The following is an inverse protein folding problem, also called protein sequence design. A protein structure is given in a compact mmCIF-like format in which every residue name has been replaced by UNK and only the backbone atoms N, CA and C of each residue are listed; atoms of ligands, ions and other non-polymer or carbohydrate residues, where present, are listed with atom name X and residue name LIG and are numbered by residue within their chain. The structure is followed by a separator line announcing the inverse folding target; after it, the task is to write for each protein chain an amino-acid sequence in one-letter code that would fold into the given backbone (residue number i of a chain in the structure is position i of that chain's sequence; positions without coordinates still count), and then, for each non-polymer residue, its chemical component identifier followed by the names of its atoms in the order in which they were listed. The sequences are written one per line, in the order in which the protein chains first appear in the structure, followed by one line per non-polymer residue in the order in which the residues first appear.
data_IF_568850405203
#
_entry.id   IF_568850405203
#
_cell.length_a   1.000
_cell.length_b   1.000
_cell.length_c   1.000
_cell.angle_alpha   90.00
_cell.angle_beta   90.00
_cell.angle_gamma   90.00
#
_symmetry.space_group_name_H-M   'P 1'
#
loop_
_entity.id
_entity.type
_entity.pdbx_description
1 polymer ?
#
# COMPACT_ATOMS: atom_id res chain seq x y z
N UNK A 1 14.03 18.43 -16.58
CA UNK A 1 15.01 17.61 -16.17
C UNK A 1 14.13 17.07 -14.81
N UNK A 2 13.85 15.75 -15.31
CA UNK A 2 12.82 15.08 -13.97
C UNK A 2 14.35 14.90 -12.56
N UNK A 3 13.45 15.27 -11.62
CA UNK A 3 14.27 15.20 -10.37
C UNK A 3 14.58 13.63 -10.02
N UNK A 4 15.84 13.49 -9.36
CA UNK A 4 16.27 12.06 -9.50
C UNK A 4 14.83 11.17 -8.70
N UNK A 5 15.27 10.03 -8.53
CA UNK A 5 14.06 9.21 -7.64
C UNK A 5 14.63 9.15 -6.26
N UNK A 6 13.76 8.54 -5.46
CA UNK A 6 13.83 8.99 -4.14
C UNK A 6 14.13 7.88 -3.53
N UNK A 7 13.86 6.38 -4.03
CA UNK A 7 14.70 5.43 -4.42
C UNK A 7 14.45 5.01 -5.76
N UNK A 8 15.42 4.07 -5.89
CA UNK A 8 15.92 3.16 -7.05
C UNK A 8 16.62 1.84 -6.74
N UNK A 9 15.76 1.00 -7.41
CA UNK A 9 15.83 -0.67 -7.48
C UNK A 9 16.03 -1.06 -8.75
N UNK A 10 17.40 -1.74 -8.54
CA UNK A 10 17.79 -2.19 -10.45
C UNK A 10 18.26 -3.33 -9.92
N UNK A 11 17.59 -4.39 -10.59
CA UNK A 11 17.85 -6.10 -10.87
C UNK A 11 17.89 -6.52 -9.43
N UNK A 12 17.21 -6.04 -8.31
CA UNK A 12 17.53 -6.42 -6.98
C UNK A 12 17.18 -8.04 -6.51
N UNK A 13 17.72 -9.05 -6.37
CA UNK A 13 17.97 -10.11 -5.95
C UNK A 13 17.86 -10.39 -4.08
N UNK A 14 16.91 -11.33 -3.86
CA UNK A 14 17.26 -11.85 -2.61
C UNK A 14 16.82 -13.13 -2.21
N UNK A 15 17.85 -14.06 -2.47
CA UNK A 15 18.06 -15.06 -1.39
C UNK A 15 17.83 -15.67 -0.47
N UNK A 16 16.96 -16.35 0.60
CA UNK A 16 17.46 -16.42 1.45
C UNK A 16 17.63 -18.36 1.60
N UNK A 17 18.79 -18.88 2.44
CA UNK A 17 19.34 -19.54 2.62
C UNK A 17 18.42 -21.21 3.10
N UNK A 18 18.55 -22.12 2.46
CA UNK A 18 17.85 -23.32 2.91
C UNK A 18 17.02 -23.49 4.51
N UNK A 19 16.30 -23.71 5.29
CA UNK A 19 15.85 -23.57 6.13
C UNK A 19 16.04 -25.04 7.09
N UNK A 20 16.52 -25.81 6.23
CA UNK A 20 17.50 -27.27 6.84
C UNK A 20 17.52 -28.16 5.53
N UNK A 21 18.12 -29.23 6.09
CA UNK A 21 18.37 -30.38 4.86
C UNK A 21 17.15 -30.85 3.94
N UNK A 22 17.85 -30.86 2.64
CA UNK A 22 16.55 -31.39 2.04
C UNK A 22 15.97 -30.29 1.13
N UNK A 23 15.56 -29.28 1.72
CA UNK A 23 14.92 -28.10 1.33
C UNK A 23 15.39 -27.15 0.27
N UNK A 24 15.09 -26.26 -0.84
CA UNK A 24 15.71 -25.87 -1.83
C UNK A 24 15.39 -23.90 -0.64
N UNK A 25 16.63 -23.11 -1.51
CA UNK A 25 16.22 -21.87 -1.19
C UNK A 25 15.40 -20.94 -1.65
N UNK A 26 14.65 -20.22 -0.62
CA UNK A 26 13.57 -19.38 -1.08
C UNK A 26 14.17 -18.29 -1.98
N UNK A 27 14.00 -17.96 -2.92
CA UNK A 27 13.80 -16.83 -3.70
C UNK A 27 13.04 -15.84 -3.35
N UNK A 28 13.27 -14.93 -2.81
CA UNK A 28 12.22 -14.02 -2.10
C UNK A 28 11.99 -12.57 -3.02
N UNK A 29 13.11 -12.35 -3.66
CA UNK A 29 12.98 -11.20 -4.73
C UNK A 29 13.89 -11.83 -6.09
N UNK A 30 13.41 -12.10 -7.38
CA UNK A 30 13.69 -12.19 -8.29
C UNK A 30 13.83 -11.46 -9.49
N UNK A 31 14.69 -10.20 -9.33
CA UNK A 31 15.34 -9.08 -9.89
C UNK A 31 14.14 -8.07 -10.13
N UNK A 32 14.25 -7.64 -9.16
CA UNK A 32 12.57 -6.04 -8.98
C UNK A 32 13.55 -5.09 -9.28
N UNK A 33 12.58 -3.97 -10.52
CA UNK A 33 13.22 -3.17 -10.54
C UNK A 33 12.52 -2.07 -10.70
N UNK A 34 12.33 -0.70 -10.34
CA UNK A 34 11.87 -0.06 -10.00
C UNK A 34 12.44 1.12 -9.35
N UNK A 35 11.12 2.72 -9.83
CA UNK A 35 11.39 4.12 -9.02
C UNK A 35 10.46 4.43 -8.41
N UNK A 36 10.83 5.35 -7.47
CA UNK A 36 9.99 5.82 -6.11
C UNK A 36 10.07 7.43 -6.45
N UNK A 37 9.26 8.07 -7.19
CA UNK A 37 9.55 9.17 -7.31
C UNK A 37 9.73 9.96 -6.15
N UNK A 38 10.04 11.12 -6.02
CA UNK A 38 10.23 12.24 -5.19
C UNK A 38 8.64 12.78 -4.63
N UNK A 39 8.36 13.24 -3.02
CA UNK A 39 7.75 14.04 -3.10
C UNK A 39 5.63 13.63 -3.32
N UNK A 40 5.75 11.96 -3.80
CA UNK A 40 4.33 11.73 -4.03
C UNK A 40 4.56 10.34 -2.71
N UNK A 41 2.93 9.91 -2.24
CA UNK A 41 3.00 8.39 -1.94
C UNK A 41 2.37 7.35 -3.07
N UNK A 42 3.58 6.56 -2.53
CA UNK A 42 3.80 5.39 -3.50
C UNK A 42 3.60 3.67 -2.66
N UNK A 43 2.60 3.70 -3.53
CA UNK A 43 2.21 2.16 -3.14
C UNK A 43 3.13 0.81 -3.40
N UNK A 44 2.80 0.20 -2.88
CA UNK A 44 3.68 -1.00 -3.15
C UNK A 44 2.68 -2.56 -2.48
N UNK A 45 2.12 -2.92 -2.98
CA UNK A 45 1.25 -3.41 -3.22
C UNK A 45 1.74 -5.24 -3.46
N UNK A 46 1.01 -6.31 -2.94
CA UNK A 46 1.24 -8.13 -3.42
C UNK A 46 0.05 -8.84 -2.35
N UNK A 47 0.61 -9.96 -2.42
CA UNK A 47 -0.12 -11.01 -1.49
C UNK A 47 0.65 -11.29 -0.53
N UNK A 48 0.17 -11.67 0.76
CA UNK A 48 1.55 -12.24 1.77
C UNK A 48 2.38 -13.21 1.45
N UNK A 49 3.42 -12.91 1.79
CA UNK A 49 4.38 -13.73 0.91
C UNK A 49 5.41 -13.17 -0.26
N UNK A 50 4.97 -12.09 -1.04
CA UNK A 50 4.94 -11.24 -2.24
C UNK A 50 6.85 -10.87 -2.52
N UNK A 51 7.20 -10.87 -1.47
CA UNK A 51 8.47 -10.19 -0.90
C UNK A 51 8.50 -8.45 -0.57
N UNK A 52 7.74 -8.08 -0.40
CA UNK A 52 7.30 -6.41 -0.16
C UNK A 52 8.38 -5.97 1.47
N UNK A 53 7.59 -7.33 2.48
CA UNK A 53 8.80 -6.71 3.88
C UNK A 53 10.16 -6.98 3.58
N UNK A 54 10.81 -8.18 2.50
CA UNK A 54 11.80 -8.09 2.30
C UNK A 54 12.86 -7.37 1.38
N UNK A 55 11.95 -6.87 0.81
CA UNK A 55 12.36 -5.16 -0.16
C UNK A 55 12.45 -4.18 1.02
N UNK A 56 11.58 -3.78 1.69
CA UNK A 56 11.62 -3.04 2.52
C UNK A 56 13.09 -3.46 4.09
N UNK A 57 13.05 -4.53 4.34
CA UNK A 57 14.32 -4.61 5.42
C UNK A 57 15.66 -4.55 4.97
N UNK A 58 15.58 -4.83 3.42
CA UNK A 58 16.83 -4.44 2.24
C UNK A 58 16.92 -2.97 2.80
N UNK A 59 15.94 -2.19 2.09
CA UNK A 59 16.31 -0.64 2.19
C UNK A 59 16.90 -0.03 3.50
N UNK A 60 16.05 -0.95 4.73
CA UNK A 60 16.16 -0.36 6.11
C UNK A 60 17.59 -1.03 6.38
N UNK A 61 18.42 -1.79 5.83
CA UNK A 61 19.80 -2.36 5.77
C UNK A 61 19.50 -3.60 7.11
N UNK A 62 18.39 -3.53 7.57
CA UNK A 62 18.46 -4.90 8.13
C UNK A 62 18.75 -6.39 7.67
N UNK A 63 18.38 -6.34 6.18
CA UNK A 63 18.65 -7.79 5.22
C UNK A 63 19.45 -7.34 3.94
N UNK A 64 21.02 -8.08 4.20
CA UNK A 64 21.36 -8.33 2.93
C UNK A 64 21.16 -8.94 1.66
N UNK A 65 20.92 -7.67 0.48
CA UNK A 65 20.79 -8.61 -1.01
C UNK A 65 21.59 -9.57 -0.95
N UNK A 66 20.93 -9.64 -2.19
CA UNK A 66 21.74 -11.27 -2.53
C UNK A 66 22.89 -10.86 -3.71
N UNK A 67 22.02 -10.17 -4.56
CA UNK A 67 22.47 -8.93 -5.73
C UNK A 67 21.92 -7.72 -6.50
N UNK A 68 22.02 -7.31 -7.57
CA UNK A 68 21.20 -5.98 -8.10
C UNK A 68 22.03 -4.57 -7.06
N UNK A 69 21.06 -3.65 -7.11
CA UNK A 69 21.53 -2.75 -6.41
C UNK A 69 20.39 -1.74 -5.97
N UNK A 70 20.43 -0.99 -4.92
CA UNK A 70 19.36 -0.15 -4.23
C UNK A 70 20.15 1.18 -3.69
N UNK A 71 19.23 2.09 -4.21
CA UNK A 71 20.02 3.84 -3.92
C UNK A 71 18.32 3.75 -3.05
N UNK A 72 19.02 4.97 -1.99
CA UNK A 72 18.02 5.38 -1.01
C UNK A 72 18.29 7.23 -1.03
N UNK A 73 17.86 7.90 -1.86
CA UNK A 73 18.14 9.56 -1.81
C UNK A 73 19.60 9.61 -2.66
N UNK A 74 19.88 8.85 -4.03
CA UNK A 74 20.97 8.73 -4.02
C UNK A 74 21.88 8.46 -3.32
N UNK A 75 21.62 7.89 -2.48
CA UNK A 75 23.26 7.17 -1.64
C UNK A 75 23.00 5.36 -1.56
N UNK A 76 23.86 4.69 -2.34
CA UNK A 76 23.65 3.17 -2.53
C UNK A 76 23.70 2.61 -1.16
N UNK A 77 22.85 1.70 -0.87
CA UNK A 77 22.60 1.07 0.61
C UNK A 77 23.49 0.30 1.08
N UNK A 78 24.52 -0.49 -0.22
CA UNK A 78 25.82 -0.97 0.31
C UNK A 78 27.01 -0.41 0.91
N UNK A 79 27.25 0.63 -0.67
CA UNK A 79 28.35 1.94 -0.37
C UNK A 79 28.64 2.48 0.58
N UNK A 80 27.30 3.36 0.75
CA UNK A 80 27.04 4.17 1.36
C UNK A 80 25.88 4.07 2.87
N UNK A 81 25.78 2.97 3.90
CA UNK A 81 24.83 2.55 4.11
C UNK A 81 24.39 3.50 5.37
N UNK A 82 25.20 4.22 5.62
CA UNK A 82 25.12 5.26 7.02
C UNK A 82 23.95 6.23 6.72
N UNK A 83 24.14 6.91 5.12
CA UNK A 83 23.55 8.13 4.58
C UNK A 83 22.22 7.46 3.68
N UNK A 84 22.03 6.56 3.48
CA UNK A 84 21.10 5.61 3.40
C UNK A 84 20.14 5.39 4.34
N UNK A 85 20.24 4.96 5.22
CA UNK A 85 19.90 4.54 6.75
C UNK A 85 19.28 6.34 7.01
N UNK A 86 20.38 7.47 7.27
CA UNK A 86 19.42 8.46 7.97
C UNK A 86 18.37 8.99 6.26
N UNK A 87 18.14 8.92 5.63
CA UNK A 87 17.36 9.40 4.01
C UNK A 87 15.82 8.40 4.30
N UNK A 88 15.83 7.66 5.33
CA UNK A 88 14.41 6.82 5.65
C UNK A 88 14.02 6.51 6.96
N UNK A 89 12.81 6.75 6.77
CA UNK A 89 12.74 6.59 8.29
C UNK A 89 11.08 5.31 8.12
N UNK A 90 11.40 4.22 9.09
CA UNK A 90 10.66 3.35 8.98
C UNK A 90 9.96 2.88 10.02
N UNK A 91 7.92 2.34 9.59
CA UNK A 91 7.14 1.78 10.36
C UNK A 91 6.96 0.81 10.22
N UNK A 92 7.44 -0.07 11.30
CA UNK A 92 7.38 -1.51 11.13
C UNK A 92 5.63 -2.17 11.20
N UNK A 93 5.43 -2.99 10.41
CA UNK A 93 3.85 -3.51 11.20
C UNK A 93 3.62 -3.92 12.08
N UNK A 94 4.44 -4.51 13.19
CA UNK A 94 4.66 -4.80 14.67
C UNK A 94 4.66 -3.46 15.12
N UNK A 95 3.87 -3.11 16.61
CA UNK A 95 4.27 -2.20 17.26
C UNK A 95 5.43 -2.60 18.42
N UNK A 96 6.89 -1.98 18.23
CA UNK A 96 7.91 -2.42 18.85
C UNK A 96 8.49 -1.05 19.68
N UNK A 97 8.62 -1.20 21.00
CA UNK A 97 8.98 0.05 21.47
C UNK A 97 9.08 -0.51 22.97
N UNK A 98 9.96 -0.31 23.45
CA UNK A 98 9.73 -0.28 25.14
C UNK A 98 8.35 0.22 25.87
N UNK A 99 7.77 -0.85 26.65
CA UNK A 99 6.20 -0.24 27.52
C UNK A 99 6.48 0.77 28.51
N UNK A 100 7.49 0.37 28.91
CA UNK A 100 7.79 1.23 30.24
C UNK A 100 8.80 2.82 29.87
N UNK A 101 9.16 3.44 28.39
CA UNK A 101 9.18 4.84 28.31
C UNK A 101 8.16 5.29 27.90
N UNK A 102 7.69 6.61 27.98
CA UNK A 102 7.03 7.76 27.90
C UNK A 102 7.64 8.08 26.51
N UNK A 103 6.26 8.60 25.59
CA UNK A 103 6.18 9.31 24.44
C UNK A 103 7.28 10.34 23.69
N UNK A 104 7.80 10.80 24.92
CA UNK A 104 8.21 12.26 25.14
C UNK A 104 10.09 11.13 25.30
N UNK A 105 10.39 10.59 25.96
CA UNK A 105 11.82 9.58 26.00
C UNK A 105 11.33 8.34 24.81
N UNK A 106 10.47 7.80 24.60
CA UNK A 106 10.62 7.27 22.79
C UNK A 106 11.36 8.23 22.06
N UNK A 107 11.04 8.83 22.33
CA UNK A 107 11.81 10.22 20.86
C UNK A 107 13.27 10.92 21.67
N UNK A 108 13.09 11.23 22.66
CA UNK A 108 14.58 11.45 23.08
C UNK A 108 15.61 10.14 22.75
N UNK A 109 15.30 9.13 23.34
CA UNK A 109 16.00 7.70 22.69
C UNK A 109 16.78 7.79 21.73
N UNK A 110 15.56 7.84 20.91
CA UNK A 110 15.61 7.91 19.16
C UNK A 110 16.67 8.75 18.63
N UNK A 111 16.09 10.12 19.27
CA UNK A 111 17.61 11.30 18.55
C UNK A 111 18.70 10.96 19.05
N UNK A 112 18.74 10.54 20.33
CA UNK A 112 20.45 9.84 21.10
C UNK A 112 20.91 8.78 19.90
N UNK A 113 20.00 8.11 19.60
CA UNK A 113 20.65 6.83 18.33
C UNK A 113 21.13 7.71 16.94
N UNK A 114 20.60 8.43 16.93
CA UNK A 114 20.88 9.28 15.50
C UNK A 114 21.87 10.28 16.05
N UNK A 115 22.55 10.39 17.08
CA UNK A 115 23.40 11.65 17.46
C UNK A 115 22.72 12.74 17.50
N UNK A 116 21.50 12.87 17.34
CA UNK A 116 20.91 14.64 17.42
C UNK A 116 21.02 15.34 18.65
N UNK A 117 22.09 16.38 18.69
CA UNK A 117 22.25 17.04 20.22
C UNK A 117 20.62 17.48 20.63
N UNK A 118 20.78 17.63 22.49
CA UNK A 118 19.55 17.72 22.61
C UNK A 118 18.11 18.95 22.14
N UNK A 119 19.34 19.94 22.21
CA UNK A 119 19.27 20.91 22.04
C UNK A 119 17.92 21.45 20.13
N UNK A 120 18.42 20.22 19.60
CA UNK A 120 18.51 19.96 18.14
C UNK A 120 16.84 18.89 17.57
N UNK A 121 16.69 18.74 18.97
CA UNK A 121 15.21 17.59 18.82
C UNK A 121 13.80 18.24 18.43
N UNK A 122 13.27 17.70 18.23
CA UNK A 122 12.17 17.77 17.72
C UNK A 122 11.17 17.02 18.17
N UNK A 123 11.09 16.84 19.57
CA UNK A 123 10.41 15.87 20.37
C UNK A 123 8.61 16.50 20.73
N UNK A 124 8.94 17.68 21.28
CA UNK A 124 7.77 17.98 21.43
C UNK A 124 6.90 18.11 20.17
N UNK A 125 7.26 18.85 18.68
CA UNK A 125 6.93 19.11 18.26
C UNK A 125 6.21 18.02 17.27
N UNK A 126 7.24 16.79 17.19
CA UNK A 126 6.53 15.63 16.62
C UNK A 126 5.61 14.50 17.21
N UNK A 127 5.64 15.24 18.79
CA UNK A 127 4.65 14.88 19.73
C UNK A 127 3.52 15.76 19.40
N UNK A 128 3.50 16.82 19.40
CA UNK A 128 2.38 17.66 18.47
C UNK A 128 1.40 17.93 17.24
N UNK A 129 2.31 17.31 16.18
CA UNK A 129 2.20 16.87 15.05
C UNK A 129 1.05 15.27 14.98
N UNK A 130 1.72 14.65 15.86
CA UNK A 130 0.29 13.20 15.88
C UNK A 130 -0.21 13.07 16.69
N UNK A 131 -0.62 14.00 17.46
CA UNK A 131 -1.36 14.47 18.27
C UNK A 131 -1.33 13.65 19.88
N UNK A 132 -0.06 13.27 19.99
CA UNK A 132 -0.19 12.91 21.48
C UNK A 132 1.09 13.37 22.62
N UNK A 133 1.01 14.88 22.48
CA UNK A 133 1.40 15.90 23.55
C UNK A 133 0.73 15.55 24.77
N UNK A 134 -0.30 15.58 25.09
CA UNK A 134 -0.70 15.04 26.45
C UNK A 134 -0.81 13.95 26.52
N UNK A 135 -0.41 12.81 26.29
CA UNK A 135 0.25 11.38 26.57
C UNK A 135 1.62 11.34 26.92
N UNK A 136 2.55 12.86 26.79
CA UNK A 136 4.18 12.49 26.65
C UNK A 136 4.78 12.14 27.75
N UNK A 137 3.92 12.08 28.71
CA UNK A 137 4.43 11.71 30.09
C UNK A 137 4.10 10.39 30.53
N UNK A 138 2.96 9.77 29.81
CA UNK A 138 2.08 8.75 30.09
C UNK A 138 3.00 7.43 29.74
N UNK A 139 3.14 6.31 30.40
CA UNK A 139 3.95 5.23 30.15
C UNK A 139 3.11 4.53 28.68
N UNK A 140 3.79 4.49 27.74
CA UNK A 140 3.67 3.87 26.38
C UNK A 140 3.09 2.85 26.26
N UNK A 141 2.98 1.54 27.50
CA UNK A 141 2.20 0.39 27.36
C UNK A 141 0.30 0.68 27.65
N UNK A 142 0.53 2.22 28.28
CA UNK A 142 -1.14 2.36 28.45
C UNK A 142 -1.60 2.91 27.24
N UNK A 143 -1.20 3.51 26.05
CA UNK A 143 -1.62 4.31 25.21
C UNK A 143 -2.16 2.86 24.23
N UNK A 144 -3.33 3.10 23.83
CA UNK A 144 -4.29 2.82 22.81
C UNK A 144 -3.72 2.03 21.43
N UNK A 145 -3.93 1.57 20.80
CA UNK A 145 -3.12 0.55 19.51
C UNK A 145 -2.99 1.92 18.51
N UNK A 146 -4.06 2.43 18.47
CA UNK A 146 -3.52 4.16 17.40
C UNK A 146 -2.69 4.87 17.70
N UNK A 147 -2.59 5.20 19.04
CA UNK A 147 -1.73 5.79 19.54
C UNK A 147 -0.09 5.50 19.71
N UNK A 148 -0.32 4.44 20.01
CA UNK A 148 0.98 3.32 19.29
C UNK A 148 1.71 3.50 18.20
N UNK A 149 0.50 3.76 17.48
CA UNK A 149 0.74 3.57 15.58
C UNK A 149 1.64 4.93 15.21
N UNK A 150 0.56 6.14 15.72
CA UNK A 150 1.25 7.26 15.76
C UNK A 150 2.80 7.56 16.06
N UNK A 151 2.35 7.08 17.61
CA UNK A 151 4.11 7.66 18.18
C UNK A 151 5.25 6.74 17.06
N UNK A 152 4.66 5.68 16.53
CA UNK A 152 6.09 4.50 15.60
C UNK A 152 6.22 6.10 14.63
N UNK A 153 5.05 6.13 14.46
CA UNK A 153 5.40 7.26 12.90
C UNK A 153 5.98 8.37 13.48
N UNK A 154 5.79 9.39 14.81
CA UNK A 154 6.94 10.27 15.48
C UNK A 154 8.10 9.91 15.64
N UNK A 155 8.66 8.24 16.15
CA UNK A 155 9.64 8.41 16.02
C UNK A 155 10.86 7.68 14.71
N UNK A 156 9.95 7.59 13.61
CA UNK A 156 10.43 7.58 12.29
C UNK A 156 11.24 8.08 11.73
N UNK A 157 10.04 9.87 12.26
CA UNK A 157 10.02 11.09 11.88
C UNK A 157 11.59 11.69 12.51
N UNK A 158 11.65 11.30 13.55
CA UNK A 158 12.82 12.07 14.69
C UNK A 158 14.10 12.58 14.02
N UNK A 159 14.63 11.88 12.84
CA UNK A 159 15.82 12.40 12.45
C UNK A 159 15.47 13.30 11.17
N UNK A 160 14.12 13.51 10.94
CA UNK A 160 13.71 14.57 9.96
C UNK A 160 14.24 13.66 8.33
N UNK A 161 13.88 12.46 8.15
CA UNK A 161 14.37 11.80 7.09
C UNK A 161 13.52 12.28 5.67
N UNK A 162 13.77 12.35 4.84
CA UNK A 162 12.78 12.87 3.31
C UNK A 162 11.80 11.51 2.67
N UNK A 163 12.24 10.27 3.40
CA UNK A 163 11.32 9.60 2.82
C UNK A 163 10.49 9.05 4.13
N UNK A 164 9.38 8.19 4.59
CA UNK A 164 8.73 7.36 5.07
C UNK A 164 8.15 6.01 4.39
N UNK A 165 8.70 5.20 5.58
CA UNK A 165 7.98 3.57 4.84
C UNK A 165 7.13 2.96 5.63
N UNK A 166 5.61 2.92 5.42
CA UNK A 166 4.93 2.47 6.09
C UNK A 166 4.69 0.72 6.33
N UNK A 167 4.79 0.23 6.31
CA UNK A 167 4.71 -1.63 6.98
C UNK A 167 3.22 -2.08 7.28
N UNK A 168 2.12 -1.87 6.13
CA UNK A 168 1.28 -2.08 6.76
C UNK A 168 0.02 -1.58 8.01
N UNK A 169 0.27 -0.06 7.91
CA UNK A 169 0.07 0.50 9.00
C UNK A 169 -1.25 0.86 9.72
N UNK A 170 -2.20 0.37 8.78
CA UNK A 170 -3.83 0.46 9.10
C UNK A 170 -4.34 -1.10 9.59
N UNK A 171 -3.29 -2.44 9.26
CA UNK A 171 -3.59 -3.27 9.41
C UNK A 171 -4.04 -3.75 11.00
N UNK A 172 -5.26 -4.33 11.04
CA UNK A 172 -6.09 -4.65 12.30
C UNK A 172 -6.44 -3.35 12.89
N UNK A 173 -6.69 -1.76 12.48
CA UNK A 173 -7.22 -1.04 13.30
C UNK A 173 -8.27 -0.83 12.98
N UNK A 174 -9.63 -0.05 13.60
CA UNK A 174 -10.71 0.72 12.93
C UNK A 174 -10.86 1.56 11.87
N UNK A 175 -11.85 1.28 11.27
CA UNK A 175 -12.38 2.74 10.64
C UNK A 175 -11.63 4.16 10.86
N UNK A 176 -12.09 4.60 11.93
CA UNK A 176 -11.47 5.75 12.49
C UNK A 176 -10.71 6.08 12.52
N UNK A 177 -9.38 5.52 13.29
CA UNK A 177 -8.47 5.33 12.94
C UNK A 177 -7.84 5.15 11.83
N UNK A 178 -8.57 4.47 10.63
CA UNK A 178 -7.25 4.26 10.01
C UNK A 178 -7.52 5.33 8.84
N UNK A 179 -8.97 6.72 8.96
CA UNK A 179 -8.55 7.66 8.27
C UNK A 179 -7.91 8.64 9.17
N UNK A 180 -8.12 9.06 10.74
CA UNK A 180 -7.11 9.60 11.51
C UNK A 180 -5.17 9.26 10.69
N UNK A 181 -4.66 7.87 10.31
CA UNK A 181 -3.52 7.84 10.17
C UNK A 181 -3.55 7.98 8.59
N UNK A 182 -4.82 8.16 7.95
CA UNK A 182 -4.62 8.54 6.18
C UNK A 182 -3.99 10.27 6.22
N UNK A 183 -5.04 10.64 7.16
CA UNK A 183 -4.81 12.83 7.36
C UNK A 183 -3.56 12.85 7.77
N UNK A 184 -2.74 11.89 8.63
CA UNK A 184 -1.30 11.99 9.01
C UNK A 184 -0.56 11.83 8.15
N UNK A 185 -0.42 10.72 7.48
CA UNK A 185 0.07 10.20 6.02
C UNK A 185 0.49 11.44 4.85
N UNK A 186 -0.60 11.86 4.58
CA UNK A 186 -0.99 12.96 3.61
C UNK A 186 -0.61 14.29 4.31
N UNK A 187 -0.77 14.47 5.68
CA UNK A 187 -0.06 15.86 6.12
C UNK A 187 1.56 16.12 5.92
N UNK A 188 2.05 14.94 6.81
CA UNK A 188 3.58 14.79 6.11
C UNK A 188 4.26 15.08 4.69
N UNK A 189 3.43 13.79 3.92
CA UNK A 189 3.71 13.85 2.46
C UNK A 189 3.50 15.51 1.49
N UNK A 190 2.31 16.55 2.01
CA UNK A 190 2.09 18.28 1.81
C UNK A 190 3.28 18.88 2.27
N UNK A 191 4.12 18.39 3.98
CA UNK A 191 5.19 18.92 4.16
C UNK A 191 6.38 18.45 3.25
N UNK A 192 6.51 17.55 2.17
CA UNK A 192 7.54 17.33 1.23
C UNK A 192 8.24 16.04 1.77
N UNK A 193 8.03 15.46 2.54
CA UNK A 193 7.99 14.09 2.82
C UNK A 193 7.59 12.57 1.68
N UNK A 194 8.59 12.25 0.92
CA UNK A 194 7.79 10.62 0.08
C UNK A 194 7.65 9.49 1.37
N UNK A 195 6.28 9.25 0.58
CA UNK A 195 5.53 8.10 1.71
C UNK A 195 6.04 6.74 0.55
N UNK A 196 6.23 5.76 1.30
CA UNK A 196 5.97 4.33 0.47
C UNK A 196 4.98 3.55 1.44
N UNK A 197 4.05 3.78 1.04
CA UNK A 197 2.75 2.54 1.75
C UNK A 197 2.94 1.14 1.28
N UNK A 198 3.14 0.19 1.99
CA UNK A 198 2.55 -0.83 1.55
C UNK A 198 1.55 -1.40 2.35
N UNK A 199 0.32 -1.94 1.57
CA UNK A 199 -0.70 -2.57 2.13
C UNK A 199 -1.39 -3.61 1.25
N UNK A 200 -2.61 -4.59 1.84
CA UNK A 200 -3.23 -5.42 1.43
C UNK A 200 -4.49 -5.14 1.35
N UNK A 201 -5.06 -4.06 1.72
CA UNK A 201 -6.46 -2.87 1.37
C UNK A 201 -6.11 -1.95 -0.12
N UNK A 202 -6.67 -2.59 -0.94
CA UNK A 202 -6.64 -1.70 -2.30
C UNK A 202 -7.19 -0.88 -2.34
N UNK A 203 -8.22 -0.37 -1.92
CA UNK A 203 -8.78 0.76 -1.47
C UNK A 203 -7.87 1.72 -0.99
N UNK A 204 -7.22 1.83 -0.05
CA UNK A 204 -5.98 2.55 0.58
C UNK A 204 -5.09 3.14 -0.42
N UNK A 205 -4.87 2.28 -1.09
CA UNK A 205 -3.54 1.73 -2.12
C UNK A 205 -4.05 2.96 -3.50
N UNK A 206 -5.78 3.18 -3.69
CA UNK A 206 -6.80 3.82 -4.47
C UNK A 206 -6.36 5.13 -3.99
N UNK A 207 -6.99 5.22 -2.98
CA UNK A 207 -7.39 6.46 -2.36
C UNK A 207 -6.12 7.40 -2.04
N UNK A 208 -5.31 6.94 -1.20
CA UNK A 208 -3.63 7.38 -0.98
C UNK A 208 -2.56 7.57 -2.27
N UNK A 209 -2.09 6.96 -2.96
CA UNK A 209 -1.30 6.68 -3.80
C UNK A 209 -1.31 7.02 -4.61
N UNK A 210 -0.54 8.00 -5.46
CA UNK A 210 -0.26 8.59 -7.01
C UNK A 210 0.21 7.17 -7.61
N UNK A 211 0.96 6.79 -7.33
CA UNK A 211 1.75 5.10 -8.03
C UNK A 211 1.76 4.34 -6.99
N UNK A 212 1.86 3.23 -8.22
CA UNK A 212 1.64 1.57 -7.31
C UNK A 212 2.41 1.10 -7.85
N UNK A 213 3.45 0.18 -7.38
CA UNK A 213 3.70 -1.07 -7.59
C UNK A 213 3.40 -2.50 -7.00
N UNK A 214 3.18 -3.41 -8.02
CA UNK A 214 2.66 -4.48 -7.68
C UNK A 214 3.81 -5.48 -7.64
N UNK A 215 3.72 -6.40 -6.42
CA UNK A 215 4.79 -7.72 -6.61
C UNK A 215 3.99 -8.93 -6.03
N UNK A 216 4.57 -9.81 -7.00
CA UNK A 216 3.65 -11.01 -7.18
C UNK A 216 5.05 -12.21 -6.61
N UNK A 217 5.34 -13.51 -6.14
CA UNK A 217 6.43 -14.39 -6.29
C UNK A 217 7.40 -13.60 -6.01
N UNK A 218 7.65 -12.82 -6.02
CA UNK A 218 9.47 -11.68 -5.83
C UNK A 218 9.43 -11.18 -7.03
N UNK A 219 8.39 -11.55 -7.97
CA UNK A 219 8.35 -10.07 -9.49
C UNK A 219 7.99 -9.22 -9.34
N UNK A 220 8.21 -8.03 -9.91
CA UNK A 220 7.42 -6.83 -10.22
C UNK A 220 6.62 -6.81 -11.61
N UNK A 221 5.08 -6.69 -11.26
CA UNK A 221 4.07 -7.50 -11.92
C UNK A 221 3.37 -6.38 -12.75
N UNK A 222 3.51 -4.66 -12.12
CA UNK A 222 2.90 -3.86 -12.73
C UNK A 222 4.45 -2.35 -11.79
N UNK A 223 4.32 -1.62 -12.03
CA UNK A 223 4.49 -0.06 -11.96
C UNK A 223 3.98 0.92 -12.79
N UNK A 224 2.81 1.56 -12.47
CA UNK A 224 2.38 2.58 -12.74
C UNK A 224 1.34 3.75 -12.16
N UNK A 225 0.89 4.42 -12.69
CA UNK A 225 0.14 5.94 -12.08
C UNK A 225 -1.10 5.00 -11.62
N UNK A 226 -1.80 5.27 -10.28
CA UNK A 226 -2.76 4.66 -9.60
C UNK A 226 -3.84 4.66 -10.89
N UNK A 227 -4.08 5.71 -11.53
CA UNK A 227 -5.25 6.28 -12.40
C UNK A 227 -5.42 4.80 -13.59
N UNK A 228 -4.05 5.01 -14.51
CA UNK A 228 -3.44 3.96 -15.37
C UNK A 228 -4.17 2.51 -14.80
N UNK A 229 -3.35 2.06 -13.64
CA UNK A 229 -4.05 0.64 -12.81
C UNK A 229 -5.73 0.75 -13.05
N UNK A 230 -5.98 1.55 -12.67
CA UNK A 230 -7.71 1.50 -12.45
C UNK A 230 -8.31 1.37 -13.77
N UNK A 231 -7.67 2.18 -14.73
CA UNK A 231 -8.31 2.08 -16.33
C UNK A 231 -8.09 0.76 -16.74
N UNK A 232 -6.83 0.57 -16.63
CA UNK A 232 -6.70 -1.15 -16.99
C UNK A 232 -8.09 -2.05 -16.74
N UNK A 233 -8.97 -1.89 -15.48
CA UNK A 233 -10.01 -2.21 -15.32
C UNK A 233 -11.46 -2.50 -16.34
N UNK A 234 -11.09 -3.33 -17.82
CA UNK A 234 -11.67 -2.93 -18.93
C UNK A 234 -13.23 -2.95 -18.65
N UNK A 235 -13.31 -4.13 -17.32
CA UNK A 235 -14.87 -4.76 -17.13
C UNK A 235 -15.36 -3.69 -16.09
N UNK A 236 -16.87 -3.23 -16.62
CA UNK A 236 -17.90 -2.85 -15.91
C UNK A 236 -19.39 -3.55 -15.08
N UNK A 237 -19.53 -3.46 -14.09
CA UNK A 237 -20.35 -4.29 -13.41
C UNK A 237 -21.72 -3.70 -13.54
N UNK A 238 -22.89 -4.06 -14.21
CA UNK A 238 -23.79 -3.60 -13.99
C UNK A 238 -24.86 -4.19 -13.11
N UNK A 239 -25.54 -4.13 -11.87
CA UNK A 239 -26.39 -4.99 -11.21
C UNK A 239 -27.89 -4.36 -11.83
N UNK A 240 -28.39 -5.29 -12.61
CA UNK A 240 -30.27 -5.00 -12.93
C UNK A 240 -31.22 -5.72 -12.40
N UNK A 241 -31.95 -5.01 -11.72
CA UNK A 241 -33.52 -5.34 -10.90
C UNK A 241 -34.42 -5.34 -11.95
N UNK A 242 -35.23 -6.46 -12.03
CA UNK A 242 -36.29 -6.74 -13.02
C UNK A 242 -37.75 -7.12 -12.10
N UNK A 243 -38.73 -6.86 -13.31
CA UNK A 243 -40.10 -6.67 -13.24
C UNK A 243 -40.49 -8.41 -12.53
N UNK A 244 -39.68 -9.27 -12.77
CA UNK A 244 -40.41 -10.77 -12.71
C UNK A 244 -38.90 -11.58 -12.43
N UNK A 245 -39.43 -12.68 -11.77
CA UNK A 245 -38.09 -13.52 -11.49
C UNK A 245 -37.74 -14.49 -13.07
N UNK A 246 -36.17 -13.98 -12.96
CA UNK A 246 -35.19 -14.78 -13.84
C UNK A 246 -35.10 -15.78 -14.19
N UNK A 247 -35.48 -16.87 -15.22
CA UNK A 247 -35.63 -17.98 -15.75
C UNK A 247 -34.12 -18.67 -15.66
N UNK A 248 -33.14 -17.80 -15.29
CA UNK A 248 -31.71 -18.13 -15.43
C UNK A 248 -30.44 -16.99 -15.67
N UNK A 249 -29.38 -17.22 -15.86
CA UNK A 249 -28.65 -16.12 -16.05
C UNK A 249 -28.82 -15.48 -18.18
N UNK A 250 -28.97 -14.51 -18.34
CA UNK A 250 -28.86 -13.58 -19.68
C UNK A 250 -27.63 -13.67 -19.96
N UNK A 251 -27.29 -14.77 -21.28
CA UNK A 251 -25.76 -14.46 -21.91
C UNK A 251 -26.36 -14.47 -22.76
N UNK A 252 -25.53 -12.93 -23.26
CA UNK A 252 -24.87 -12.39 -24.95
C UNK A 252 -23.13 -12.38 -25.10
N UNK A 253 -23.27 -12.11 -26.56
CA UNK A 253 -22.12 -12.26 -26.73
C UNK A 253 -20.77 -10.98 -26.59
N UNK A 254 -22.14 -10.01 -25.98
CA UNK A 254 -21.44 -8.84 -25.50
C UNK A 254 -21.18 -8.42 -23.88
N UNK A 255 -21.48 -9.70 -22.87
CA UNK A 255 -21.34 -9.89 -21.94
C UNK A 255 -20.03 -10.94 -21.68
N UNK A 256 -19.28 -10.47 -20.78
CA UNK A 256 -17.80 -11.31 -20.15
C UNK A 256 -18.36 -12.48 -19.15
N UNK A 257 -19.40 -12.03 -18.61
CA UNK A 257 -20.28 -12.79 -17.71
C UNK A 257 -21.26 -12.09 -17.00
N UNK A 258 -22.56 -13.06 -16.89
CA UNK A 258 -24.02 -12.96 -16.44
C UNK A 258 -24.27 -13.73 -15.37
N UNK A 259 -24.67 -13.33 -14.02
CA UNK A 259 -25.34 -13.83 -12.96
C UNK A 259 -26.54 -13.67 -12.53
N UNK A 260 -27.14 -14.48 -12.05
CA UNK A 260 -28.66 -14.25 -11.14
C UNK A 260 -28.15 -14.25 -9.59
N UNK A 261 -28.32 -13.15 -9.43
CA UNK A 261 -27.84 -12.97 -7.82
C UNK A 261 -28.73 -12.89 -6.76
N UNK A 262 -30.06 -12.54 -7.49
CA UNK A 262 -31.19 -12.90 -6.98
C UNK A 262 -32.49 -13.22 -7.59
N UNK A 263 -33.84 -13.67 -7.30
CA UNK A 263 -34.66 -14.34 -8.13
C UNK A 263 -35.14 -13.06 -9.17
N UNK A 264 -34.83 -11.61 -9.19
CA UNK A 264 -35.09 -10.57 -9.54
C UNK A 264 -33.89 -9.46 -9.89
N UNK A 265 -32.57 -9.97 -9.33
CA UNK A 265 -31.47 -9.30 -9.52
C UNK A 265 -30.53 -10.16 -10.66
N UNK A 266 -30.40 -9.52 -11.80
CA UNK A 266 -29.09 -9.87 -12.71
C UNK A 266 -27.23 -9.11 -12.34
N UNK A 267 -26.51 -9.61 -12.11
CA UNK A 267 -25.10 -9.10 -12.54
C UNK A 267 -24.84 -9.28 -13.77
N UNK A 268 -24.17 -8.03 -14.76
CA UNK A 268 -23.58 -8.32 -15.67
C UNK A 268 -22.63 -7.77 -16.09
N UNK A 269 -21.47 -8.02 -16.26
CA UNK A 269 -19.63 -7.60 -16.63
C UNK A 269 -19.63 -8.03 -17.82
N UNK A 270 -19.38 -6.52 -18.28
CA UNK A 270 -19.04 -5.95 -19.84
C UNK A 270 -18.16 -5.26 -19.84
N UNK A 271 -17.26 -5.52 -21.43
CA UNK A 271 -16.57 -4.64 -21.86
C UNK A 271 -16.68 -3.34 -22.12
N UNK A 272 -16.08 -2.17 -21.45
CA UNK A 272 -16.36 -0.98 -21.46
C UNK A 272 -16.04 0.01 -23.05
N UNK A 273 -15.20 -0.95 -23.37
CA UNK A 273 -14.68 -0.37 -25.27
C UNK A 273 -15.16 -1.27 -26.17
N UNK A 274 -15.84 -2.13 -25.87
CA UNK A 274 -17.31 -3.15 -26.47
C UNK A 274 -18.33 -2.86 -27.14
N UNK A 275 -18.82 -2.66 -25.33
CA UNK A 275 -20.17 -2.38 -25.15
C UNK A 275 -20.64 -1.38 -23.90
N UNK A 276 -21.76 -0.28 -24.17
CA UNK A 276 -22.20 0.42 -22.89
C UNK A 276 -23.23 0.26 -22.53
N UNK A 277 -23.64 0.86 -21.06
CA UNK A 277 -24.84 0.31 -20.23
C UNK A 277 -25.78 0.42 -20.89
N UNK A 278 -26.24 1.20 -21.56
CA UNK A 278 -27.45 1.16 -22.25
C UNK A 278 -27.63 0.39 -23.10
N UNK A 279 -26.76 -0.14 -24.63
CA UNK A 279 -26.61 -1.55 -25.03
C UNK A 279 -27.13 -3.17 -24.05
N UNK A 280 -26.54 -2.91 -22.84
CA UNK A 280 -26.56 -3.99 -22.08
C UNK A 280 -28.02 -3.79 -21.45
N UNK A 281 -28.34 -2.81 -21.17
CA UNK A 281 -30.22 -2.72 -20.55
C UNK A 281 -31.19 -3.16 -21.62
N UNK A 282 -30.56 -2.66 -22.78
CA UNK A 282 -31.64 -2.48 -24.09
C UNK A 282 -31.41 -4.27 -24.50
N UNK A 283 -30.28 -5.14 -23.98
CA UNK A 283 -30.44 -6.33 -24.27
C UNK A 283 -31.14 -6.76 -23.80
N UNK A 284 -31.03 -6.77 -22.00
CA UNK A 284 -31.70 -7.67 -20.78
C UNK A 284 -33.53 -7.27 -21.33
N UNK A 285 -33.80 -5.79 -21.84
CA UNK A 285 -35.33 -5.46 -22.14
C UNK A 285 -35.50 -6.48 -23.24
N UNK A 286 -34.44 -6.85 -24.23
CA UNK A 286 -35.16 -7.69 -25.46
C UNK A 286 -35.16 -9.14 -24.84
N UNK A 287 -35.05 -9.66 -24.17
CA UNK A 287 -35.18 -10.86 -23.27
C UNK A 287 -36.74 -11.00 -22.62
N UNK A 288 -37.45 -9.21 -22.38
CA UNK A 288 -39.00 -9.50 -22.31
C UNK A 288 -38.89 -9.40 -20.63
N UNK A 289 -38.10 -8.62 -20.24
CA UNK A 289 -38.05 -7.66 -18.83
C UNK A 289 -37.90 -6.42 -18.52
N UNK A 290 -38.85 -6.06 -17.88
CA UNK A 290 -38.47 -4.61 -17.84
C UNK A 290 -37.73 -4.10 -16.56
N UNK A 291 -37.16 -3.24 -16.62
CA UNK A 291 -36.04 -2.85 -15.42
C UNK A 291 -36.30 -2.29 -14.24
N UNK A 292 -36.45 -2.21 -13.19
CA UNK A 292 -36.91 -1.40 -12.30
C UNK A 292 -35.61 -0.35 -11.96
N UNK A 293 -34.67 -1.18 -11.23
CA UNK A 293 -33.27 -0.35 -10.70
C UNK A 293 -32.12 -0.92 -11.64
N UNK A 294 -31.33 0.05 -11.63
CA UNK A 294 -29.99 0.13 -12.41
C UNK A 294 -28.94 0.48 -11.31
N UNK A 295 -28.11 -0.26 -10.71
CA UNK A 295 -26.68 0.14 -10.43
C UNK A 295 -25.56 -0.47 -10.86
N UNK A 296 -25.06 0.90 -11.18
CA UNK A 296 -23.44 0.83 -11.85
C UNK A 296 -22.20 0.38 -10.94
N UNK A 297 -21.24 -0.65 -10.36
CA UNK A 297 -19.58 -0.36 -10.16
C UNK A 297 -19.01 -0.26 -11.37
N UNK A 298 -17.82 0.72 -11.24
CA UNK A 298 -16.91 0.94 -11.86
C UNK A 298 -15.93 -0.27 -11.31
N UNK A 299 -14.93 -0.82 -11.67
CA UNK A 299 -14.10 -1.55 -11.62
C UNK A 299 -12.92 -0.71 -10.81
N UNK A 300 -12.53 -1.19 -9.82
CA UNK A 300 -11.60 -0.80 -8.46
C UNK A 300 -10.17 -1.69 -9.22
N UNK A 301 -9.34 -1.13 -8.14
CA UNK A 301 -8.35 -1.71 -7.82
C UNK A 301 -7.69 -3.09 -7.92
N UNK A 302 -9.59 -3.56 -6.80
CA UNK A 302 -9.03 -4.75 -6.49
C UNK A 302 -9.18 -5.61 -7.57
N UNK A 303 -10.33 -5.25 -8.90
CA UNK A 303 -10.42 -6.08 -9.77
C UNK A 303 -9.11 -6.20 -10.65
N UNK A 304 -8.55 -4.82 -10.90
CA UNK A 304 -7.29 -5.20 -11.35
C UNK A 304 -6.07 -6.14 -10.59
N UNK A 305 -5.98 -6.20 -9.85
CA UNK A 305 -5.15 -6.87 -8.83
C UNK A 305 -5.77 -7.97 -8.75
N UNK A 306 -6.44 -8.60 -8.75
CA UNK A 306 -6.88 -9.99 -9.16
C UNK A 306 -6.50 -10.97 -10.49
N UNK A 307 -6.74 -10.10 -11.77
CA UNK A 307 -6.53 -10.10 -12.96
C UNK A 307 -5.15 -10.40 -12.89
N UNK A 308 -3.94 -9.39 -12.25
CA UNK A 308 -2.87 -9.26 -12.59
C UNK A 308 -2.08 -10.07 -11.85
N UNK A 309 -2.48 -11.08 -10.93
CA UNK A 309 -1.59 -11.48 -9.61
C UNK A 309 -2.50 -13.60 -9.96
N UNK A 310 -3.28 -13.26 -10.91
CA UNK A 310 -4.12 -14.60 -10.52
C UNK A 310 -5.07 -15.43 -9.24
N UNK A 311 -5.00 -14.52 -8.55
CA UNK A 311 -5.56 -14.49 -7.14
C UNK A 311 -7.23 -14.64 -6.64
N UNK A 312 -7.38 -15.59 -7.58
CA UNK A 312 -9.12 -15.89 -7.63
C UNK A 312 -9.71 -17.36 -7.21
#
# INVERSE_FOLDING_TARGET
MTSPPAIKIDNLVKEYASPGPGAPPKLALKGVSFDVPQGGIFGLLGPNGAGKSTLINILAGLVRKTSGSAEVWGFDIAGNPRNAKRSIGIVPQEIVFDPFFTPFEVLENQGGFYGIPKAERRSEELLKAVHLWDKRDAYARTLSGGMKRRLLIAKAMVHSPPILVLDEPTAGVDVELRRQLWELVTELNREGVTVVLTTHYLEEAEQLCDRIAIINHGELIADKPTRELVDMAREKIVSITVDKDLGGPIMEPAFTKAEVIEPRRLEITYDRDKTSAGQVLALVQSHGYAIEDVTTREADLEDVFVQLTGAG
#
